data_IF_299213401075
#
_entry.id   IF_299213401075
#
_cell.length_a   1.000
_cell.length_b   1.000
_cell.length_c   1.000
_cell.angle_alpha   90.00
_cell.angle_beta   90.00
_cell.angle_gamma   90.00
#
_symmetry.space_group_name_H-M   'P 1'
#
loop_
_entity.id
_entity.type
_entity.pdbx_description
1 polymer ?
#
# COMPACT_ATOMS: atom_id res chain seq x y z
N UNK A 1 44.35 -49.34 -36.19
CA UNK A 1 43.49 -48.28 -35.93
C UNK A 1 42.17 -48.09 -35.08
N UNK A 2 42.51 -46.99 -33.71
CA UNK A 2 42.00 -47.13 -32.76
C UNK A 2 40.66 -45.89 -33.21
N UNK A 3 39.56 -46.12 -33.54
CA UNK A 3 38.47 -44.48 -33.10
C UNK A 3 38.06 -44.01 -31.35
N UNK A 4 38.68 -42.88 -31.62
CA UNK A 4 38.83 -41.42 -30.00
C UNK A 4 37.27 -41.98 -30.02
N UNK A 5 36.39 -42.12 -29.14
CA UNK A 5 35.03 -41.98 -29.17
C UNK A 5 35.12 -40.63 -28.02
N UNK A 6 35.10 -39.30 -28.63
CA UNK A 6 34.81 -38.17 -27.95
C UNK A 6 33.33 -37.94 -26.88
N UNK A 7 33.19 -38.19 -25.73
CA UNK A 7 32.58 -37.90 -24.94
C UNK A 7 32.21 -36.48 -25.09
N UNK A 8 31.19 -35.52 -26.35
CA UNK A 8 30.63 -34.20 -25.59
C UNK A 8 29.58 -34.59 -24.04
N UNK A 9 30.01 -33.95 -22.92
CA UNK A 9 29.41 -33.81 -21.73
C UNK A 9 28.79 -32.01 -21.79
N UNK A 10 26.85 -32.68 -22.45
CA UNK A 10 26.32 -31.43 -22.26
C UNK A 10 26.07 -30.84 -20.86
N UNK A 11 26.80 -29.88 -20.27
CA UNK A 11 26.98 -29.44 -19.10
C UNK A 11 25.60 -28.32 -19.28
N UNK A 12 23.92 -29.04 -18.86
CA UNK A 12 23.05 -27.67 -19.13
C UNK A 12 23.17 -27.35 -17.53
N UNK A 13 23.64 -26.14 -17.52
CA UNK A 13 23.61 -25.24 -16.52
C UNK A 13 22.09 -24.96 -16.00
N UNK A 14 21.67 -25.10 -15.38
CA UNK A 14 19.99 -25.22 -14.97
C UNK A 14 20.65 -23.39 -14.11
N UNK A 15 20.22 -22.53 -15.27
CA UNK A 15 20.09 -21.25 -14.77
C UNK A 15 18.28 -21.11 -13.73
N UNK A 16 18.73 -21.95 -12.27
CA UNK A 16 17.43 -21.49 -11.66
C UNK A 16 17.19 -19.91 -11.30
N UNK A 17 16.32 -19.42 -12.13
CA UNK A 17 16.19 -17.83 -12.02
C UNK A 17 15.37 -18.49 -10.22
N UNK A 18 16.26 -17.52 -9.21
CA UNK A 18 15.62 -17.26 -7.92
C UNK A 18 14.51 -16.32 -8.21
N UNK A 19 13.52 -16.87 -8.36
CA UNK A 19 12.28 -16.23 -7.83
C UNK A 19 12.48 -15.62 -6.88
N UNK A 20 12.70 -14.35 -6.57
CA UNK A 20 12.91 -13.84 -5.74
C UNK A 20 11.72 -13.41 -4.79
N UNK A 21 11.26 -13.38 -3.73
CA UNK A 21 10.47 -13.17 -2.95
C UNK A 21 10.10 -11.93 -3.44
N UNK A 22 9.11 -11.02 -3.50
CA UNK A 22 9.30 -9.57 -3.35
C UNK A 22 7.66 -9.48 -3.07
N UNK A 23 8.08 -8.34 -2.00
CA UNK A 23 6.84 -7.53 -1.31
C UNK A 23 6.22 -6.65 -1.87
N UNK A 24 5.08 -6.50 -2.95
CA UNK A 24 4.52 -5.41 -3.61
C UNK A 24 3.78 -4.34 -2.44
N UNK A 25 3.89 -3.40 -2.32
CA UNK A 25 3.44 -2.06 -1.82
C UNK A 25 2.38 -1.83 -2.95
N UNK A 26 0.75 -1.61 -2.34
CA UNK A 26 -0.11 -0.89 -3.43
C UNK A 26 -0.94 0.12 -2.55
N UNK A 27 -1.01 1.41 -2.93
CA UNK A 27 -1.73 2.29 -2.40
C UNK A 27 -2.87 2.80 -3.05
N UNK A 28 -3.98 3.02 -2.26
CA UNK A 28 -5.25 2.78 -2.40
C UNK A 28 -5.98 4.12 -1.95
N UNK A 29 -7.27 4.67 -2.84
CA UNK A 29 -8.67 5.22 -2.14
C UNK A 29 -9.29 4.59 -2.58
N UNK A 30 -10.08 4.64 -1.47
CA UNK A 30 -11.39 4.48 -1.07
C UNK A 30 -12.72 5.59 -1.42
N UNK A 31 -13.52 5.32 -2.15
CA UNK A 31 -14.50 6.62 -2.33
C UNK A 31 -15.13 7.32 -1.05
N UNK A 32 -15.43 6.18 -0.37
CA UNK A 32 -16.17 6.12 1.19
C UNK A 32 -17.67 5.92 1.04
N UNK A 33 -18.25 6.07 2.12
CA UNK A 33 -19.62 5.60 1.76
C UNK A 33 -20.86 6.52 1.15
N UNK A 34 -21.49 6.01 0.14
CA UNK A 34 -22.20 7.13 -0.67
C UNK A 34 -23.35 7.20 -0.20
N UNK A 35 -23.67 8.61 0.70
CA UNK A 35 -25.41 8.83 1.36
C UNK A 35 -26.53 8.81 0.21
N UNK A 36 -27.69 9.32 0.85
CA UNK A 36 -28.75 9.33 0.21
C UNK A 36 -29.14 10.15 -0.62
N UNK A 37 -28.08 11.10 -0.83
CA UNK A 37 -28.09 12.55 -1.64
C UNK A 37 -27.07 12.34 -3.31
N UNK A 38 -26.68 10.54 -2.74
CA UNK A 38 -25.35 10.54 -3.96
C UNK A 38 -23.84 11.53 -3.30
N UNK A 39 -23.96 12.27 -2.50
CA UNK A 39 -22.75 12.50 -1.95
C UNK A 39 -21.74 11.34 -1.23
N UNK A 40 -20.42 11.47 -1.23
CA UNK A 40 -19.69 10.11 -1.16
C UNK A 40 -19.32 11.15 0.68
N UNK A 41 -19.37 10.44 1.51
CA UNK A 41 -19.05 10.31 2.87
C UNK A 41 -17.44 9.72 3.40
N UNK A 42 -16.51 9.91 4.28
CA UNK A 42 -15.56 9.67 4.71
C UNK A 42 -14.56 8.78 3.16
N UNK A 43 -14.02 9.66 2.36
CA UNK A 43 -12.96 9.09 1.20
C UNK A 43 -11.75 9.15 2.65
N UNK A 44 -11.55 7.47 1.84
CA UNK A 44 -10.18 7.08 2.91
C UNK A 44 -8.76 6.89 1.76
N UNK A 45 -7.87 7.03 1.78
CA UNK A 45 -6.63 6.80 1.68
C UNK A 45 -5.76 5.27 2.81
N UNK A 46 -5.16 4.35 2.06
CA UNK A 46 -4.53 3.17 2.38
C UNK A 46 -3.47 2.20 1.77
N UNK A 47 -2.46 1.89 1.87
CA UNK A 47 -1.94 0.58 1.77
C UNK A 47 -1.96 -0.62 2.39
N UNK A 48 -1.84 -1.64 0.95
CA UNK A 48 -1.64 -2.53 0.81
C UNK A 48 -0.71 -3.73 0.63
N UNK A 49 0.23 -4.11 1.44
CA UNK A 49 1.25 -4.89 1.07
C UNK A 49 1.02 -6.93 0.64
N UNK A 50 1.52 -7.46 0.03
CA UNK A 50 1.12 -8.79 -0.36
C UNK A 50 2.55 -9.35 -1.15
N UNK A 51 2.91 -10.49 -0.98
CA UNK A 51 4.03 -11.00 -1.37
C UNK A 51 4.79 -11.70 -0.50
N UNK A 52 5.76 -12.62 -0.50
CA UNK A 52 6.25 -12.88 0.31
C UNK A 52 7.77 -12.13 0.55
N UNK A 53 8.83 -12.69 2.18
CA UNK A 53 9.80 -12.10 2.48
C UNK A 53 10.98 -13.31 1.94
N UNK A 54 12.10 -12.61 1.30
CA UNK A 54 13.03 -13.00 0.83
C UNK A 54 13.99 -13.58 1.92
N UNK A 55 13.82 -13.43 2.75
CA UNK A 55 15.19 -13.92 4.48
C UNK A 55 14.25 -14.70 4.67
N UNK A 56 13.51 -14.90 4.71
CA UNK A 56 12.34 -15.68 5.91
C UNK A 56 11.23 -16.66 5.34
N UNK A 57 11.03 -16.71 3.85
CA UNK A 57 10.04 -16.88 3.44
C UNK A 57 8.30 -16.78 4.11
N UNK A 58 7.99 -16.28 4.77
CA UNK A 58 7.18 -15.67 5.28
C UNK A 58 6.13 -15.02 4.32
N UNK A 59 4.79 -15.23 4.10
CA UNK A 59 3.83 -14.87 3.36
C UNK A 59 3.35 -13.10 4.12
N UNK A 60 3.58 -12.46 3.39
CA UNK A 60 3.09 -10.97 3.84
C UNK A 60 1.61 -10.95 2.85
N UNK A 61 0.45 -10.76 3.81
CA UNK A 61 -0.95 -10.21 3.44
C UNK A 61 -1.38 -9.22 4.35
N UNK A 62 -1.14 -8.00 4.30
CA UNK A 62 -1.31 -6.34 5.14
C UNK A 62 -1.77 -5.60 4.75
N UNK A 63 -2.77 -4.92 5.61
CA UNK A 63 -3.04 -3.64 4.85
C UNK A 63 -3.55 -2.77 5.98
N UNK A 64 -3.29 -1.55 6.11
CA UNK A 64 -3.25 -0.44 6.66
C UNK A 64 -4.27 0.98 6.34
N UNK A 65 -4.37 1.55 7.36
CA UNK A 65 -5.30 2.89 7.02
C UNK A 65 -5.48 3.67 8.32
N UNK A 66 -5.13 4.95 8.37
CA UNK A 66 -5.26 6.10 9.47
C UNK A 66 -6.34 6.42 9.64
N UNK A 67 -7.52 6.54 10.77
CA UNK A 67 -8.76 6.81 10.78
C UNK A 67 -8.80 7.37 12.32
N UNK A 68 -9.89 8.11 12.64
CA UNK A 68 -9.96 8.66 13.83
C UNK A 68 -11.61 7.36 14.92
N UNK A 69 -10.83 7.10 16.09
CA UNK A 69 -10.97 5.81 16.44
C UNK A 69 -12.41 6.19 16.69
N UNK A 70 -13.12 7.23 17.02
CA UNK A 70 -14.41 7.63 16.74
C UNK A 70 -15.23 8.76 16.20
N UNK A 71 -15.46 8.34 15.21
CA UNK A 71 -15.68 9.56 13.83
C UNK A 71 -16.76 10.38 13.99
N UNK A 72 -16.87 11.76 13.88
CA UNK A 72 -18.07 12.64 13.98
C UNK A 72 -18.03 13.79 14.07
N UNK A 73 -19.21 14.65 14.22
CA UNK A 73 -19.10 16.04 13.98
C UNK A 73 -18.15 16.72 14.57
N UNK A 74 -17.71 16.60 15.91
CA UNK A 74 -16.46 17.14 16.99
C UNK A 74 -15.22 17.26 16.09
N UNK A 75 -14.87 16.34 14.83
CA UNK A 75 -13.38 16.53 14.12
C UNK A 75 -13.15 17.17 13.02
N UNK A 76 -14.69 18.47 13.31
CA UNK A 76 -14.56 19.22 12.38
C UNK A 76 -13.97 20.60 13.19
N UNK A 77 -13.70 20.72 14.61
CA UNK A 77 -13.63 21.70 15.57
C UNK A 77 -12.51 21.40 16.71
N UNK A 78 -12.50 19.72 16.78
CA UNK A 78 -11.14 19.53 17.73
C UNK A 78 -10.29 17.95 16.98
N UNK A 79 -9.34 17.98 18.23
CA UNK A 79 -8.38 16.90 17.95
C UNK A 79 -9.36 15.56 18.43
N UNK A 80 -8.85 14.66 18.05
CA UNK A 80 -9.10 13.24 18.48
C UNK A 80 -8.43 12.12 18.57
N UNK A 81 -8.53 10.79 19.16
CA UNK A 81 -7.49 9.64 19.19
C UNK A 81 -7.75 8.86 17.48
N UNK A 82 -6.89 8.50 17.05
CA UNK A 82 -6.61 8.12 15.65
C UNK A 82 -5.90 6.94 16.29
N UNK A 83 -6.00 5.78 15.10
CA UNK A 83 -6.37 4.32 15.22
C UNK A 83 -5.79 4.31 13.30
N UNK A 84 -4.35 3.59 13.52
CA UNK A 84 -4.12 2.40 12.43
C UNK A 84 -5.24 1.19 12.27
N UNK A 85 -6.23 1.29 11.58
CA UNK A 85 -7.27 0.47 11.01
C UNK A 85 -6.81 -0.66 9.98
N UNK A 86 -6.83 -2.02 10.29
CA UNK A 86 -6.61 -3.60 9.31
C UNK A 86 -7.76 -3.23 8.29
N UNK A 87 -7.62 -2.54 6.78
CA UNK A 87 -8.91 -3.09 6.01
C UNK A 87 -8.99 -4.46 6.03
N UNK A 88 -10.66 -4.93 5.64
CA UNK A 88 -10.49 -6.08 5.79
C UNK A 88 -10.79 -6.62 4.09
N UNK A 89 -10.74 -7.60 3.38
CA UNK A 89 -10.37 -7.56 1.83
C UNK A 89 -11.58 -6.87 1.34
N UNK A 90 -12.54 -7.09 1.46
CA UNK A 90 -14.29 -6.66 0.74
C UNK A 90 -13.66 -4.92 0.64
N UNK A 91 -13.18 -4.38 1.81
CA UNK A 91 -12.92 -2.88 1.77
C UNK A 91 -11.49 -2.60 0.75
N UNK A 92 -10.36 -3.38 0.56
CA UNK A 92 -9.56 -3.38 -0.22
C UNK A 92 -9.73 -3.50 -1.52
N UNK A 93 -10.64 -4.48 -2.02
CA UNK A 93 -11.37 -4.51 -3.25
C UNK A 93 -12.69 -4.14 -3.71
N UNK A 94 -13.08 -2.77 -2.99
CA UNK A 94 -13.74 -1.57 -3.29
C UNK A 94 -13.01 -0.47 -3.63
N UNK A 95 -11.16 -0.49 -3.17
CA UNK A 95 -10.33 0.66 -3.62
C UNK A 95 -9.91 1.01 -5.23
N UNK A 96 -9.65 2.09 -5.40
CA UNK A 96 -8.94 2.07 -6.50
C UNK A 96 -7.40 2.41 -5.94
N UNK A 97 -6.84 1.32 -6.73
CA UNK A 97 -5.07 1.66 -7.01
C UNK A 97 -4.94 2.60 -7.89
N UNK A 98 -3.50 3.45 -7.26
CA UNK A 98 -3.25 4.38 -7.58
C UNK A 98 -1.30 4.65 -8.00
N UNK A 99 -0.88 3.56 -7.16
CA UNK A 99 0.57 3.74 -7.10
C UNK A 99 0.38 1.79 -6.72
N UNK A 100 1.58 1.40 -7.50
CA UNK A 100 2.01 -0.10 -6.99
C UNK A 100 3.67 -0.17 -7.31
N UNK A 101 4.48 -0.42 -6.46
CA UNK A 101 5.53 -0.81 -6.55
C UNK A 101 6.01 -2.23 -5.42
N UNK A 102 7.14 -2.56 -6.29
CA UNK A 102 7.86 -3.86 -5.56
C UNK A 102 9.22 -3.25 -5.03
N UNK A 103 8.99 -3.80 -3.25
CA UNK A 103 10.14 -3.35 -2.41
C UNK A 103 11.13 -4.07 -1.98
N UNK A 104 12.39 -3.90 -0.91
CA UNK A 104 13.17 -5.09 -0.85
C UNK A 104 12.13 -5.39 0.63
N UNK A 105 12.78 -6.62 1.20
CA UNK A 105 12.32 -6.81 2.80
C UNK A 105 12.63 -5.80 3.83
N UNK A 106 14.00 -5.13 3.54
CA UNK A 106 14.55 -3.84 4.48
C UNK A 106 12.99 -2.64 4.79
N UNK A 107 12.87 -2.58 3.25
CA UNK A 107 11.92 -1.53 3.16
C UNK A 107 10.55 -1.96 3.42
N UNK A 108 10.13 -2.90 3.35
CA UNK A 108 8.65 -3.38 3.87
C UNK A 108 8.84 -3.24 4.97
N UNK A 109 9.80 -4.06 6.14
CA UNK A 109 9.64 -3.80 7.71
C UNK A 109 9.84 -2.50 7.94
N UNK A 110 10.56 -1.11 7.08
CA UNK A 110 10.56 -0.17 7.66
C UNK A 110 9.36 0.53 7.42
N UNK A 111 8.25 0.18 6.43
CA UNK A 111 7.06 1.02 6.14
C UNK A 111 6.40 0.38 7.43
N UNK A 112 6.19 -0.72 7.86
CA UNK A 112 5.44 -1.13 9.02
C UNK A 112 5.41 -0.80 9.73
N UNK A 113 7.36 -0.82 10.25
CA UNK A 113 7.45 -0.07 11.42
C UNK A 113 7.06 1.29 11.72
N UNK A 114 6.99 1.98 10.65
CA UNK A 114 6.33 3.49 10.65
C UNK A 114 4.89 3.18 10.39
N UNK A 115 4.29 2.42 10.25
CA UNK A 115 2.67 2.24 10.21
C UNK A 115 2.26 1.84 11.92
N UNK A 116 3.27 1.41 12.40
CA UNK A 116 2.90 0.56 13.43
C UNK A 116 3.22 2.07 15.01
N UNK A 117 4.01 3.23 14.58
CA UNK A 117 4.62 4.26 15.45
C UNK A 117 3.18 4.92 15.10
N UNK A 118 2.19 5.15 14.38
CA UNK A 118 0.89 5.52 14.19
C UNK A 118 0.30 5.22 15.31
N UNK A 119 0.08 4.00 15.90
CA UNK A 119 -0.63 3.90 16.60
C UNK A 119 0.08 4.01 18.20
N UNK A 120 1.02 4.60 18.05
CA UNK A 120 2.05 4.48 19.69
C UNK A 120 1.62 6.28 19.99
N UNK A 121 1.37 6.46 21.39
CA UNK A 121 1.24 7.54 21.71
C UNK A 121 1.17 8.94 21.18
N UNK A 122 2.74 9.00 20.77
CA UNK A 122 3.26 10.23 20.10
C UNK A 122 2.64 10.50 18.44
N UNK A 123 2.26 9.17 17.82
CA UNK A 123 1.60 9.01 16.63
C UNK A 123 -0.09 8.91 16.15
N UNK A 124 -0.72 8.73 17.72
CA UNK A 124 -2.28 8.54 17.91
C UNK A 124 -2.90 9.63 17.17
N UNK A 125 -2.70 10.89 17.60
CA UNK A 125 -2.91 12.17 17.29
C UNK A 125 -3.45 12.04 15.91
N UNK A 126 -5.38 12.31 15.80
CA UNK A 126 -6.10 12.33 14.63
C UNK A 126 -6.62 13.97 15.17
N UNK A 127 -6.59 14.67 13.40
CA UNK A 127 -6.21 16.17 12.98
C UNK A 127 -6.75 16.34 12.12
N UNK A 128 -8.14 15.98 11.38
CA UNK A 128 -8.91 15.94 10.05
C UNK A 128 -8.13 17.25 9.19
N UNK A 129 -7.28 18.06 9.53
CA UNK A 129 -6.88 19.20 8.57
C UNK A 129 -5.70 19.04 8.15
N UNK A 130 -4.67 17.92 9.64
CA UNK A 130 -3.34 18.05 9.55
C UNK A 130 -2.78 16.53 9.85
N UNK A 131 -3.77 16.07 10.63
CA UNK A 131 -2.59 14.74 10.62
C UNK A 131 -4.06 13.41 10.47
N UNK A 132 -4.18 12.93 9.19
CA UNK A 132 -5.35 12.23 8.32
C UNK A 132 -4.66 11.03 7.51
N UNK A 133 -5.57 10.37 7.36
CA UNK A 133 -5.46 9.00 5.91
C UNK A 133 -4.43 9.88 5.14
N UNK A 134 -4.05 10.90 4.69
CA UNK A 134 -3.74 11.23 3.67
C UNK A 134 -1.78 11.58 3.87
N UNK A 135 -2.13 12.30 5.43
CA UNK A 135 -0.55 12.20 6.10
C UNK A 135 0.36 11.23 5.95
N UNK A 136 -0.95 9.98 6.87
CA UNK A 136 -0.53 8.45 7.11
C UNK A 136 0.29 7.78 5.73
N UNK A 137 -0.33 8.16 4.75
CA UNK A 137 -0.02 7.99 3.33
C UNK A 137 0.66 8.26 2.47
N UNK A 138 1.23 9.48 3.29
CA UNK A 138 1.95 9.96 2.47
C UNK A 138 3.88 9.90 3.62
N UNK A 139 3.50 9.71 4.43
CA UNK A 139 4.50 8.95 5.33
C UNK A 139 5.18 8.19 5.24
N UNK A 140 4.16 6.56 4.58
CA UNK A 140 4.64 5.51 4.25
C UNK A 140 5.42 5.40 2.94
N UNK A 141 4.50 6.36 2.38
CA UNK A 141 5.13 6.38 0.28
C UNK A 141 6.39 7.10 0.53
N UNK A 142 6.70 7.97 1.10
CA UNK A 142 7.99 8.66 1.49
C UNK A 142 9.09 7.81 2.07
N UNK A 143 8.68 6.89 3.28
CA UNK A 143 9.95 5.55 3.85
C UNK A 143 10.04 4.36 2.53
N UNK A 144 8.92 4.48 1.86
CA UNK A 144 9.07 3.35 0.43
C UNK A 144 9.62 4.17 -0.73
N UNK A 145 10.28 5.04 -0.33
CA UNK A 145 11.31 5.87 -1.11
C UNK A 145 10.44 6.80 -2.82
N UNK A 146 9.06 6.78 -2.49
CA UNK A 146 8.06 7.82 -3.52
C UNK A 146 8.29 9.32 -3.25
N UNK A 147 8.37 9.92 -4.57
CA UNK A 147 7.76 11.28 -4.17
C UNK A 147 6.27 11.64 -3.67
N UNK A 148 5.75 12.74 -2.84
CA UNK A 148 4.92 12.91 -2.56
C UNK A 148 4.25 14.18 -2.85
N UNK A 149 3.12 14.48 -3.17
CA UNK A 149 2.34 15.82 -3.86
C UNK A 149 2.27 16.09 -2.07
N UNK A 150 1.86 17.48 -2.44
CA UNK A 150 1.50 18.65 -1.16
C UNK A 150 -0.19 17.92 -0.26
N UNK A 151 0.24 18.05 1.09
CA UNK A 151 -0.82 17.63 1.57
C UNK A 151 -1.06 18.65 2.55
N UNK A 152 -2.48 18.62 3.56
CA UNK A 152 -3.25 17.45 3.73
C UNK A 152 -4.65 17.95 3.20
N UNK A 153 -4.87 19.03 2.67
CA UNK A 153 -6.39 19.53 2.24
C UNK A 153 -7.05 18.94 1.06
N UNK A 154 -6.14 17.61 0.26
CA UNK A 154 -6.46 16.98 -0.96
C UNK A 154 -7.58 16.28 -0.71
N UNK A 155 -8.48 15.56 -1.69
CA UNK A 155 -8.82 14.41 -1.50
C UNK A 155 -8.16 13.29 -1.48
N UNK A 156 -8.14 12.02 -0.73
CA UNK A 156 -7.42 10.97 -0.96
C UNK A 156 -6.81 10.68 -2.61
N UNK A 157 -8.13 10.26 -3.66
CA UNK A 157 -7.94 10.00 -4.62
C UNK A 157 -6.80 11.20 -5.19
N UNK A 158 -7.30 12.39 -5.07
CA UNK A 158 -6.57 13.34 -6.16
C UNK A 158 -4.92 13.48 -5.46
N UNK A 159 -4.72 13.22 -4.08
CA UNK A 159 -3.68 13.46 -3.46
C UNK A 159 -2.82 11.97 -4.51
N UNK A 160 -3.18 10.49 -4.69
CA UNK A 160 -2.60 9.66 -4.72
C UNK A 160 -2.03 10.06 -6.32
N UNK A 161 -3.35 10.82 -7.17
CA UNK A 161 -3.06 10.74 -8.21
C UNK A 161 -2.09 11.88 -8.75
N UNK A 162 -1.88 13.21 -8.23
CA UNK A 162 -1.05 14.05 -7.95
C UNK A 162 0.68 13.56 -7.32
N UNK A 163 0.49 12.35 -6.56
CA UNK A 163 1.69 11.79 -6.35
C UNK A 163 1.99 10.54 -7.02
N UNK A 164 1.33 10.06 -7.80
CA UNK A 164 1.39 8.74 -8.88
C UNK A 164 2.14 9.85 -10.34
N UNK A 165 1.72 11.06 -10.70
CA UNK A 165 2.37 11.77 -11.67
C UNK A 165 3.85 12.11 -11.12
N UNK A 166 4.25 12.23 -9.74
CA UNK A 166 5.37 12.16 -9.29
C UNK A 166 6.22 10.63 -9.45
N UNK A 167 5.99 10.14 -9.87
CA UNK A 167 6.85 8.43 -9.73
C UNK A 167 5.76 7.89 -10.67
N UNK A 168 6.09 8.12 -12.07
CA UNK A 168 5.49 6.99 -13.09
C UNK A 168 6.00 5.69 -13.27
N UNK A 169 7.01 5.43 -12.97
CA UNK A 169 7.62 3.74 -12.93
C UNK A 169 6.66 3.07 -11.99
N UNK A 170 5.84 3.71 -10.52
CA UNK A 170 4.87 3.01 -9.60
C UNK A 170 3.55 3.31 -9.92
N UNK A 171 3.15 4.50 -11.10
CA UNK A 171 1.78 4.48 -11.36
C UNK A 171 1.05 3.40 -11.99
N UNK A 172 0.06 3.20 -11.24
CA UNK A 172 -1.01 2.19 -11.42
C UNK A 172 -1.60 3.29 -13.05
N UNK A 173 -1.46 2.65 -14.10
CA UNK A 173 -1.78 3.31 -15.99
C UNK A 173 -3.74 2.65 -15.93
N UNK A 174 -3.53 1.40 -15.49
CA UNK A 174 -5.60 1.49 -15.40
C UNK A 174 -5.76 1.36 -14.44
N UNK A 175 -7.47 1.59 -13.93
CA UNK A 175 -7.64 1.34 -12.52
C UNK A 175 -7.76 -0.17 -12.63
N UNK A 176 -7.15 -0.64 -11.56
CA UNK A 176 -7.29 -2.38 -11.39
C UNK A 176 -8.33 -2.12 -10.52
N UNK A 177 -9.87 -2.38 -10.45
CA UNK A 177 -10.55 -2.80 -9.76
C UNK A 177 -9.78 -3.62 -8.94
N UNK A 178 -9.99 -3.52 -7.64
CA UNK A 178 -9.74 -4.92 -6.32
C UNK A 178 -10.34 -5.98 -6.95
N UNK A 179 -9.27 -7.22 -6.72
CA UNK A 179 -10.02 -8.93 -6.57
C UNK A 179 -11.41 -8.59 -6.55
N UNK A 180 -11.98 -9.15 -7.44
CA UNK A 180 -13.81 -9.44 -7.29
C UNK A 180 -14.14 -10.40 -6.10
N UNK A 181 -14.36 -9.91 -5.18
CA UNK A 181 -14.79 -11.19 -4.26
C UNK A 181 -15.79 -11.68 -4.68
N UNK A 182 -15.43 -12.90 -5.18
CA UNK A 182 -16.07 -14.49 -4.97
C UNK A 182 -16.74 -14.38 -6.17
N UNK A 183 -16.09 -15.06 -7.14
CA UNK A 183 -16.37 -16.14 -8.33
C UNK A 183 -16.25 -17.60 -7.45
N UNK A 184 -16.85 -18.46 -6.87
CA UNK A 184 -17.55 -19.15 -6.40
C UNK A 184 -18.64 -19.98 -7.15
#
# INVERSE_FOLDING_TARGET
MMRRAGLLGLVLALIAGSAWAEVTLTFYAHPGARVRDGNLLFPHAFVQATGTLDDTGETVDWAAGFTARYPGPHLLFARGDGVVELPNPRYVGEGKAYLRLTVSDADYRAVRARADWWNTPEGWVYDLRRRNCITFIADLARVAGLQTAAEPSMKPGTFLEATAALNPAAAVTEPEAGPTPGAR
#
